data_IF_582028815118
#
_entry.id   IF_582028815118
#
_cell.length_a   1.000
_cell.length_b   1.000
_cell.length_c   1.000
_cell.angle_alpha   90.00
_cell.angle_beta   90.00
_cell.angle_gamma   90.00
#
_symmetry.space_group_name_H-M   'P 1'
#
loop_
_entity.id
_entity.type
_entity.pdbx_description
1 polymer ?
#
# COMPACT_ATOMS: atom_id res chain seq x y z
N UNK A 1 19.54 -14.96 1.97
CA UNK A 1 20.30 -14.53 2.52
C UNK A 1 21.07 -13.43 1.07
N UNK A 2 21.65 -14.20 0.32
CA UNK A 2 22.87 -13.53 -1.16
C UNK A 2 21.35 -13.30 -1.78
N UNK A 3 20.60 -13.21 -2.26
CA UNK A 3 19.48 -12.51 -3.03
C UNK A 3 19.05 -11.16 -2.48
N UNK A 4 18.89 -10.88 -1.64
CA UNK A 4 18.49 -9.91 -0.64
C UNK A 4 19.43 -8.58 -0.58
N UNK A 5 20.75 -8.94 -0.48
CA UNK A 5 21.70 -7.84 -0.37
C UNK A 5 21.53 -7.08 -1.98
N UNK A 6 21.31 -7.92 -3.30
CA UNK A 6 21.37 -7.61 -4.67
C UNK A 6 20.39 -6.17 -4.45
N UNK A 7 19.08 -6.20 -4.07
CA UNK A 7 17.99 -5.77 -3.83
C UNK A 7 17.66 -4.53 -3.25
N UNK A 8 18.33 -4.63 -2.14
CA UNK A 8 18.25 -3.77 -1.38
C UNK A 8 19.76 -2.62 -1.68
N UNK A 9 20.99 -3.06 -1.58
CA UNK A 9 22.09 -2.62 -2.01
C UNK A 9 22.64 -2.54 -0.63
N UNK A 10 24.21 -1.92 -1.05
CA UNK A 10 24.89 -2.37 0.44
C UNK A 10 24.56 -0.64 1.27
N UNK A 11 23.94 0.26 0.93
CA UNK A 11 23.47 1.39 1.73
C UNK A 11 22.77 0.86 2.63
N UNK A 12 22.10 0.28 3.28
CA UNK A 12 21.53 -0.61 4.07
C UNK A 12 21.53 -0.96 5.38
N UNK A 13 22.20 -0.80 6.48
CA UNK A 13 22.44 -1.60 7.19
C UNK A 13 21.82 -2.71 7.33
N UNK A 14 22.59 -4.00 8.03
CA UNK A 14 21.88 -5.13 8.31
C UNK A 14 20.50 -5.35 9.02
N UNK A 15 20.35 -4.46 10.20
CA UNK A 15 19.06 -4.09 10.93
C UNK A 15 18.07 -3.72 9.97
N UNK A 16 18.26 -2.90 9.04
CA UNK A 16 16.87 -2.03 8.35
C UNK A 16 16.78 -3.43 7.61
N UNK A 17 17.71 -4.39 6.82
CA UNK A 17 17.61 -5.68 5.86
C UNK A 17 16.56 -6.70 6.59
N UNK A 18 16.67 -6.70 7.52
CA UNK A 18 16.17 -7.69 8.18
C UNK A 18 14.63 -7.21 8.51
N UNK A 19 14.50 -5.98 9.15
CA UNK A 19 13.13 -5.47 9.30
C UNK A 19 12.68 -5.26 7.97
N UNK A 20 13.23 -4.73 7.20
CA UNK A 20 12.18 -4.53 5.37
C UNK A 20 11.84 -6.26 5.34
N UNK A 21 12.49 -6.99 5.71
CA UNK A 21 12.39 -8.45 4.95
C UNK A 21 10.95 -9.20 5.97
N UNK A 22 11.87 -8.90 7.15
CA UNK A 22 10.92 -9.34 7.93
C UNK A 22 9.40 -8.69 7.98
N UNK A 23 8.86 -7.41 7.43
CA UNK A 23 7.81 -6.52 7.13
C UNK A 23 7.01 -6.84 5.77
N UNK A 24 8.03 -7.04 4.99
CA UNK A 24 7.45 -7.76 3.54
C UNK A 24 7.65 -9.17 3.59
N UNK A 25 7.61 -9.91 4.28
CA UNK A 25 7.24 -11.54 4.66
C UNK A 25 5.71 -12.02 4.14
N UNK A 26 5.60 -12.87 3.17
CA UNK A 26 4.66 -13.23 2.70
C UNK A 26 3.47 -14.33 3.44
N UNK A 27 4.24 -14.94 4.56
CA UNK A 27 4.03 -15.65 6.21
C UNK A 27 3.36 -14.44 6.86
N UNK A 28 3.78 -13.76 7.15
CA UNK A 28 3.15 -12.73 8.31
C UNK A 28 1.50 -12.75 8.01
N UNK A 29 0.94 -12.77 9.18
CA UNK A 29 -0.12 -12.15 9.73
C UNK A 29 -0.32 -10.75 10.13
N UNK A 30 -1.61 -9.94 9.41
CA UNK A 30 -1.54 -8.97 10.09
C UNK A 30 -1.78 -8.67 12.01
N UNK A 31 -2.05 -9.69 12.52
CA UNK A 31 -2.48 -9.30 13.89
C UNK A 31 -0.29 -9.38 14.03
N UNK A 32 0.58 -10.28 13.37
CA UNK A 32 2.02 -9.98 14.23
C UNK A 32 2.30 -8.55 12.96
N UNK A 33 1.86 -7.80 12.56
CA UNK A 33 2.66 -6.41 12.03
C UNK A 33 2.08 -5.33 13.45
N UNK A 34 1.48 -5.95 14.35
CA UNK A 34 0.72 -5.12 15.38
C UNK A 34 0.78 -3.90 15.16
N UNK A 35 -0.56 -3.13 14.28
CA UNK A 35 -0.79 -1.90 13.70
C UNK A 35 -1.28 -1.09 14.82
N UNK A 36 -1.89 -1.59 15.66
CA UNK A 36 -2.15 -0.71 16.58
C UNK A 36 -1.14 -0.21 17.79
N UNK A 37 -0.20 -0.96 18.10
CA UNK A 37 1.34 -1.18 18.88
C UNK A 37 1.33 0.58 19.48
N UNK A 38 0.85 0.82 20.32
CA UNK A 38 0.82 2.04 20.63
C UNK A 38 2.41 3.23 20.35
N UNK A 39 3.56 2.47 20.71
CA UNK A 39 4.97 3.35 20.64
C UNK A 39 5.39 3.41 19.38
N UNK A 40 4.53 2.46 18.25
CA UNK A 40 5.09 2.89 16.80
C UNK A 40 4.37 2.29 16.12
N UNK A 41 2.94 3.43 16.32
CA UNK A 41 1.84 3.01 15.32
C UNK A 41 2.52 3.85 13.74
N UNK A 42 3.02 4.88 14.04
CA UNK A 42 3.29 5.50 12.66
C UNK A 42 4.73 4.95 11.68
N UNK A 43 5.27 4.05 12.42
CA UNK A 43 6.19 3.02 12.33
C UNK A 43 6.36 3.10 10.65
N UNK A 44 7.80 3.34 9.87
CA UNK A 44 7.25 3.14 8.62
C UNK A 44 7.26 1.54 8.09
N UNK A 45 7.75 1.06 8.71
CA UNK A 45 7.78 -0.46 7.73
C UNK A 45 6.32 -1.16 7.97
N UNK A 46 5.21 -1.17 9.29
CA UNK A 46 4.08 -1.49 9.56
C UNK A 46 3.40 -0.72 8.09
N UNK A 47 3.50 0.77 7.79
CA UNK A 47 3.23 1.35 6.45
C UNK A 47 2.99 0.59 5.17
N UNK A 48 4.62 0.07 5.18
CA UNK A 48 5.31 -1.04 4.08
C UNK A 48 4.38 -2.24 3.70
N UNK A 49 4.18 -2.68 5.04
CA UNK A 49 3.94 -4.10 5.57
C UNK A 49 2.57 -3.90 4.49
N UNK A 50 1.87 -3.00 5.13
CA UNK A 50 0.12 -2.96 4.91
C UNK A 50 -0.31 -2.86 2.88
N UNK A 51 1.35 -1.73 2.22
CA UNK A 51 1.01 -1.66 0.88
C UNK A 51 1.58 -3.21 0.12
N UNK A 52 2.47 -4.07 0.82
CA UNK A 52 2.58 -5.09 0.62
C UNK A 52 1.66 -6.22 0.49
N UNK A 53 0.86 -6.27 1.88
CA UNK A 53 -0.33 -6.71 1.72
C UNK A 53 -1.12 -6.56 0.95
N UNK A 54 -1.74 -5.04 0.57
CA UNK A 54 -2.30 -4.87 -0.51
C UNK A 54 -1.95 -5.43 -1.96
N UNK A 55 -0.63 -5.44 -2.09
CA UNK A 55 0.07 -5.93 -3.61
C UNK A 55 -0.50 -7.49 -3.20
N UNK A 56 -0.51 -8.45 -2.37
CA UNK A 56 -0.49 -9.45 -2.42
C UNK A 56 -1.65 -10.04 -2.43
N UNK A 57 -2.66 -8.95 -2.26
CA UNK A 57 -3.92 -9.56 -2.08
C UNK A 57 -4.59 -10.10 -2.96
N UNK A 58 -5.50 -11.04 -3.84
CA UNK A 58 -6.45 -11.72 -4.70
C UNK A 58 -7.77 -11.49 -4.62
N UNK A 59 -8.30 -11.04 -3.08
CA UNK A 59 -9.51 -10.68 -2.48
C UNK A 59 -10.10 -9.21 -3.68
N UNK A 60 -11.34 -9.15 -2.86
CA UNK A 60 -11.99 -7.43 -3.48
C UNK A 60 -11.08 -6.78 -2.98
N UNK A 61 -10.89 -5.36 -3.54
CA UNK A 61 -10.61 -4.21 -2.79
C UNK A 61 -11.39 -3.99 -1.17
N UNK A 62 -12.92 -4.07 -1.44
CA UNK A 62 -13.24 -4.03 0.05
C UNK A 62 -13.05 -5.06 1.19
N UNK A 63 -12.87 -6.31 0.95
CA UNK A 63 -12.22 -6.83 1.99
C UNK A 63 -11.00 -7.07 2.04
N UNK A 64 -9.99 -6.12 1.31
CA UNK A 64 -8.96 -5.98 1.28
C UNK A 64 -8.73 -5.48 2.19
N UNK A 65 -8.85 -4.01 1.79
CA UNK A 65 -9.50 -3.12 2.67
C UNK A 65 -10.15 -3.27 4.46
N UNK A 66 -11.25 -3.25 3.95
CA UNK A 66 -11.60 -3.57 5.94
C UNK A 66 -11.13 -4.47 6.31
N UNK A 67 -10.21 -5.36 5.73
CA UNK A 67 -9.48 -6.55 7.01
C UNK A 67 -8.73 -5.55 7.39
N UNK A 68 -7.04 -5.05 6.30
CA UNK A 68 -6.40 -4.18 6.89
C UNK A 68 -6.63 -2.90 8.48
N UNK A 69 -7.71 -2.00 8.00
CA UNK A 69 -8.00 -0.89 8.72
C UNK A 69 -8.14 -1.27 10.23
N UNK A 70 -9.35 -2.63 9.79
CA UNK A 70 -9.70 -3.05 11.54
C UNK A 70 -8.72 -3.33 12.26
N UNK A 71 -7.46 -3.28 12.38
CA UNK A 71 -6.36 -3.77 12.73
C UNK A 71 -6.06 -2.17 14.01
N UNK A 72 -6.72 -1.38 13.03
CA UNK A 72 -6.61 0.26 13.81
C UNK A 72 -4.93 0.60 13.49
N UNK A 73 -4.62 1.61 14.50
CA UNK A 73 -3.22 2.11 14.32
C UNK A 73 -3.30 3.23 13.45
N UNK A 74 -2.45 3.63 12.47
CA UNK A 74 -2.40 4.39 11.59
C UNK A 74 -3.06 4.20 10.43
N UNK A 75 -4.33 4.19 10.46
CA UNK A 75 -5.60 3.55 9.54
C UNK A 75 -5.73 3.87 8.37
N UNK A 76 -5.45 5.08 8.22
CA UNK A 76 -5.36 5.93 7.24
C UNK A 76 -4.16 5.96 6.26
N UNK A 77 -3.39 6.27 7.15
CA UNK A 77 -2.02 6.17 6.25
C UNK A 77 -1.72 4.54 5.70
N UNK A 78 -1.64 3.47 6.09
CA UNK A 78 -2.04 2.11 6.18
C UNK A 78 -2.82 1.52 5.09
N UNK A 79 -4.07 2.44 5.21
CA UNK A 79 -5.41 2.03 4.05
C UNK A 79 -4.76 3.01 2.80
N UNK A 80 -4.13 4.03 2.98
CA UNK A 80 -3.72 4.74 1.76
C UNK A 80 -2.77 4.15 0.82
N UNK A 81 -1.75 3.36 1.22
CA UNK A 81 -0.67 2.20 1.11
C UNK A 81 -0.90 1.44 0.49
N UNK A 82 -1.59 0.74 0.68
CA UNK A 82 -2.45 -0.90 0.81
C UNK A 82 -3.20 -0.55 -0.17
N UNK A 83 -3.82 0.51 -0.67
CA UNK A 83 -4.76 0.67 -1.80
C UNK A 83 -4.44 1.00 -3.14
N UNK A 84 -3.20 2.09 -2.32
CA UNK A 84 -2.17 2.29 -3.39
C UNK A 84 -1.43 0.81 -4.53
N UNK A 85 -1.23 0.13 -3.84
CA UNK A 85 -0.08 -0.82 -4.02
C UNK A 85 -1.61 -1.73 -4.67
N UNK A 86 -2.59 -2.45 -4.24
CA UNK A 86 -3.45 -3.19 -4.59
C UNK A 86 -4.17 -2.30 -5.97
N UNK A 87 -4.38 -1.09 -5.70
CA UNK A 87 -5.19 -0.50 -7.69
C UNK A 87 -3.65 -0.28 -8.38
N UNK A 88 -2.52 -0.31 -8.49
CA UNK A 88 -1.04 -0.44 -9.24
C UNK A 88 -1.46 -2.11 -9.69
N UNK A 89 -1.61 -3.07 -8.79
CA UNK A 89 -1.61 -4.51 -9.54
C UNK A 89 -3.03 -5.21 -10.11
N UNK A 90 -4.17 -4.03 -10.07
CA UNK A 90 -5.44 -4.85 -9.94
C UNK A 90 -6.09 -3.68 -11.17
N UNK A 91 -5.50 -2.88 -11.10
CA UNK A 91 -5.76 -1.31 -12.13
C UNK A 91 -7.50 -0.97 -11.12
N UNK A 92 -7.35 0.84 -11.42
CA UNK A 92 -8.62 1.35 -11.34
C UNK A 92 -10.31 0.43 -11.62
N UNK A 93 -10.17 -0.30 -12.31
CA UNK A 93 -11.88 -1.18 -12.29
C UNK A 93 -11.84 -2.16 -11.11
N UNK A 94 -10.96 -2.18 -10.82
CA UNK A 94 -11.00 -3.23 -9.38
C UNK A 94 -11.53 -2.45 -8.58
N UNK A 95 -11.96 -1.41 -8.77
CA UNK A 95 -12.02 -0.57 -7.04
C UNK A 95 -13.67 0.09 -6.88
N UNK A 96 -13.80 -0.24 -5.82
CA UNK A 96 -15.32 -0.43 -5.99
C UNK A 96 -16.29 0.94 -6.70
N UNK A 97 -17.13 0.34 -7.14
CA UNK A 97 -17.61 1.80 -7.92
C UNK A 97 -18.89 2.82 -6.69
N UNK A 98 -19.18 2.45 -6.11
CA UNK A 98 -20.03 3.33 -4.80
C UNK A 98 -18.78 4.13 -3.95
N UNK A 99 -17.46 3.66 -3.70
CA UNK A 99 -16.53 4.45 -2.99
C UNK A 99 -15.83 5.48 -3.82
N UNK A 100 -16.11 4.92 -5.08
CA UNK A 100 -15.67 5.75 -6.13
C UNK A 100 -16.48 7.41 -6.22
N UNK A 101 -17.85 6.94 -6.20
CA UNK A 101 -18.73 7.85 -6.21
C UNK A 101 -19.23 8.61 -5.15
N UNK A 102 -18.50 8.12 -3.67
CA UNK A 102 -19.01 8.74 -2.79
C UNK A 102 -17.79 9.66 -2.29
N UNK A 103 -16.62 9.47 -3.11
CA UNK A 103 -15.78 10.22 -2.93
C UNK A 103 -15.23 11.86 -3.01
N UNK A 104 -14.87 12.18 -1.77
CA UNK A 104 -14.84 13.60 -1.82
C UNK A 104 -13.99 14.54 -3.05
N UNK A 105 -14.32 15.22 -3.84
CA UNK A 105 -13.45 15.98 -4.72
C UNK A 105 -12.71 15.17 -6.06
N UNK A 106 -13.51 14.38 -5.80
CA UNK A 106 -13.27 13.38 -7.41
C UNK A 106 -13.14 13.71 -8.73
N UNK A 107 -13.61 14.58 -9.09
CA UNK A 107 -13.14 15.36 -10.14
C UNK A 107 -12.38 16.54 -10.38
N UNK A 108 -11.95 16.65 -8.87
CA UNK A 108 -10.95 17.45 -9.05
C UNK A 108 -9.45 16.52 -8.83
N UNK A 109 -9.44 15.31 -8.17
CA UNK A 109 -8.50 14.41 -8.17
C UNK A 109 -8.72 13.71 -9.23
N UNK A 110 -9.33 13.42 -9.77
CA UNK A 110 -8.94 12.57 -11.62
C UNK A 110 -8.46 13.88 -12.77
N UNK A 111 -8.72 15.02 -12.38
CA UNK A 111 -7.60 16.00 -13.21
C UNK A 111 -6.28 16.27 -12.91
N UNK A 112 -6.47 15.65 -11.63
CA UNK A 112 -4.55 15.93 -10.98
C UNK A 112 -4.04 14.57 -11.64
N UNK A 113 -4.97 13.52 -11.24
CA UNK A 113 -4.29 12.19 -11.73
C UNK A 113 -3.84 12.08 -13.52
N UNK A 114 -4.93 12.63 -13.99
CA UNK A 114 -4.95 12.58 -15.95
C UNK A 114 -3.99 13.72 -15.83
N UNK A 115 -3.55 14.53 -15.35
CA UNK A 115 -2.17 15.77 -15.57
C UNK A 115 -1.11 14.69 -15.37
N UNK A 116 -0.89 14.11 -14.31
CA UNK A 116 0.34 13.69 -13.99
C UNK A 116 0.78 12.42 -14.77
N UNK A 117 -0.16 11.77 -15.31
CA UNK A 117 -0.66 10.52 -16.41
C UNK A 117 0.05 10.93 -17.83
N UNK A 118 -0.31 11.87 -18.21
CA UNK A 118 0.00 12.63 -19.49
C UNK A 118 1.50 12.77 -19.31
N UNK A 119 2.04 13.84 -18.11
CA UNK A 119 2.95 14.31 -17.73
C UNK A 119 4.35 12.76 -18.12
N UNK A 120 3.79 11.92 -17.77
CA UNK A 120 4.37 10.47 -17.79
C UNK A 120 4.35 9.65 -18.91
N UNK A 121 3.53 10.79 -19.83
CA UNK A 121 3.62 9.98 -21.33
C UNK A 121 2.66 8.76 -21.20
N UNK A 122 1.97 8.65 -20.02
CA UNK A 122 0.97 7.23 -19.96
C UNK A 122 -0.30 7.28 -21.07
N UNK A 123 -0.63 8.53 -20.69
CA UNK A 123 -2.05 8.82 -22.01
C UNK A 123 -1.99 10.23 -22.37
N UNK A 124 -2.45 9.96 -23.94
CA UNK A 124 -2.66 10.88 -24.98
C UNK A 124 -3.63 12.16 -24.64
N UNK A 125 -3.88 13.82 -24.70
CA UNK A 125 -4.27 14.86 -24.29
C UNK A 125 -5.92 13.72 -25.20
N UNK A 126 -6.87 13.77 -24.65
CA UNK A 126 -8.62 14.01 -25.00
C UNK A 126 -9.17 14.97 -24.80
#
# INVERSE_FOLDING_TARGET
>A
KKETIEILGDEFSDEHRELFLWHIDKERTLEELNLDEPRSIGYTYKCLASGFYGLRSTRSFEETLNDLIRYGGDADTNGAVCGTMYGARHGYKALPYLWLRAMPFKKWFDKKIRKCLHHLDLIDEC
#
